data_IF_442185176789
#
_entry.id   IF_442185176789
#
_cell.length_a   1.000
_cell.length_b   1.000
_cell.length_c   1.000
_cell.angle_alpha   90.00
_cell.angle_beta   90.00
_cell.angle_gamma   90.00
#
_symmetry.space_group_name_H-M   'P 1'
#
loop_
_entity.id
_entity.type
_entity.pdbx_description
1 polymer ?
#
# COMPACT_ATOMS: atom_id res chain seq x y z
N UNK A 1 -3.99 -11.20 3.26
CA UNK A 1 -3.20 -10.82 4.75
C UNK A 1 -2.99 -9.71 4.18
N UNK A 2 -2.26 -9.20 3.53
CA UNK A 2 -1.69 -7.16 3.67
C UNK A 2 -2.58 -6.40 3.78
N UNK A 3 -3.84 -6.48 3.04
CA UNK A 3 -4.71 -5.75 2.87
C UNK A 3 -5.58 -6.17 4.57
N UNK A 4 -5.71 -6.82 4.98
CA UNK A 4 -6.10 -6.71 6.21
C UNK A 4 -5.30 -6.08 7.19
N UNK A 5 -4.08 -6.23 7.56
CA UNK A 5 -3.33 -6.11 8.32
C UNK A 5 -3.15 -4.32 8.00
N UNK A 6 -3.02 -3.79 6.97
CA UNK A 6 -3.48 -2.41 6.68
C UNK A 6 -4.34 -1.66 7.35
N UNK A 7 -5.42 -2.40 7.25
CA UNK A 7 -6.72 -1.91 8.33
C UNK A 7 -6.73 -2.10 10.00
N UNK A 8 -6.60 -3.25 10.13
CA UNK A 8 -6.51 -3.35 11.33
C UNK A 8 -5.56 -3.23 12.47
N UNK A 9 -4.00 -2.76 11.95
CA UNK A 9 -3.13 -2.54 12.90
C UNK A 9 -2.45 -1.28 12.00
N UNK A 10 -1.60 -0.54 12.95
CA UNK A 10 -1.38 0.64 12.82
C UNK A 10 0.27 0.22 12.38
N UNK A 11 1.17 -1.18 11.77
CA UNK A 11 2.15 -1.53 12.24
C UNK A 11 3.10 -0.95 10.35
N UNK A 12 4.36 -0.90 10.45
CA UNK A 12 4.83 -0.69 9.47
C UNK A 12 4.74 -0.90 8.05
N UNK A 13 4.58 -0.51 7.30
CA UNK A 13 4.41 -1.23 5.82
C UNK A 13 5.43 -2.01 5.41
N UNK A 14 6.97 -1.80 5.81
CA UNK A 14 7.81 -3.01 5.94
C UNK A 14 7.46 -4.16 6.71
N UNK A 15 7.51 -4.18 7.91
CA UNK A 15 6.55 -4.95 8.83
C UNK A 15 5.72 -6.03 8.02
N UNK A 16 4.51 -5.29 7.30
CA UNK A 16 3.67 -5.96 6.78
C UNK A 16 3.75 -6.44 5.64
N UNK A 17 5.16 -6.11 4.93
CA UNK A 17 5.60 -6.88 3.88
C UNK A 17 6.68 -8.11 4.03
N UNK A 18 7.12 -7.80 4.97
CA UNK A 18 8.20 -8.67 5.91
C UNK A 18 6.97 -10.12 6.31
N UNK A 19 6.02 -9.83 7.02
CA UNK A 19 4.85 -10.60 7.57
C UNK A 19 3.84 -12.09 6.66
N UNK A 20 3.77 -11.06 4.95
CA UNK A 20 3.17 -11.46 3.51
C UNK A 20 4.29 -12.25 3.22
N UNK A 21 5.75 -12.54 3.10
CA UNK A 21 6.72 -13.43 2.86
C UNK A 21 7.41 -12.41 2.05
N UNK A 22 7.42 -11.09 2.06
CA UNK A 22 7.72 -10.13 1.08
C UNK A 22 9.82 -9.68 1.34
N UNK A 23 10.39 -9.96 0.75
CA UNK A 23 12.00 -9.70 1.18
C UNK A 23 11.83 -8.02 1.42
N UNK A 24 11.21 -6.97 0.82
CA UNK A 24 10.95 -5.73 0.86
C UNK A 24 9.61 -5.10 0.48
N UNK A 25 9.56 -3.97 1.43
CA UNK A 25 8.62 -2.93 1.27
C UNK A 25 8.52 -2.68 -0.75
N UNK A 26 9.41 -2.21 -1.36
CA UNK A 26 9.68 -1.98 -2.55
C UNK A 26 8.84 -3.22 -3.68
N UNK A 27 9.22 -4.71 -3.02
CA UNK A 27 8.42 -5.72 -3.48
C UNK A 27 6.98 -5.47 -3.49
N UNK A 28 6.41 -5.43 -1.77
CA UNK A 28 5.05 -5.46 -1.92
C UNK A 28 4.48 -4.09 -2.26
N UNK A 29 5.24 -3.14 -2.68
CA UNK A 29 4.58 -2.01 -2.80
C UNK A 29 4.33 -2.17 -4.44
N UNK A 30 5.14 -2.80 -4.79
CA UNK A 30 4.83 -3.03 -6.92
C UNK A 30 3.51 -3.79 -6.72
N UNK A 31 3.54 -5.42 -5.70
CA UNK A 31 2.86 -6.50 -6.31
C UNK A 31 1.43 -5.74 -5.69
N UNK A 32 1.31 -5.10 -4.82
CA UNK A 32 0.13 -4.47 -3.92
C UNK A 32 -0.49 -3.57 -4.80
N UNK A 33 0.07 -2.78 -5.73
CA UNK A 33 -0.13 -1.75 -6.69
C UNK A 33 -0.77 -2.50 -7.68
N UNK A 34 -0.14 -3.79 -8.23
CA UNK A 34 -0.92 -4.04 -9.53
C UNK A 34 -1.71 -4.99 -9.76
N UNK A 35 -2.33 -5.56 -7.80
CA UNK A 35 -3.52 -5.92 -7.35
C UNK A 35 -4.79 -5.41 -7.06
N UNK A 36 -4.39 -3.81 -6.63
CA UNK A 36 -5.24 -3.22 -6.36
C UNK A 36 -5.50 -1.58 -6.82
N UNK A 37 -4.74 -1.42 -7.89
CA UNK A 37 -4.41 -0.01 -8.60
C UNK A 37 -4.04 1.06 -7.10
N UNK A 38 -3.80 0.87 -6.19
CA UNK A 38 -2.93 1.81 -5.33
C UNK A 38 -1.60 1.60 -4.21
N UNK A 39 -1.17 1.92 -3.90
CA UNK A 39 0.21 1.36 -2.73
C UNK A 39 -0.69 1.36 -1.63
N UNK A 40 -0.09 0.06 -0.33
CA UNK A 40 -0.28 -0.09 0.87
C UNK A 40 -0.67 1.07 1.03
N UNK A 41 0.33 2.45 0.95
CA UNK A 41 0.42 3.56 2.09
C UNK A 41 -1.16 3.77 1.54
N UNK A 42 -1.45 4.40 0.30
CA UNK A 42 -2.66 5.40 -0.17
C UNK A 42 -3.83 4.47 0.34
N UNK A 43 -3.79 3.20 0.65
CA UNK A 43 -4.66 2.14 0.67
C UNK A 43 -4.70 2.34 2.29
N UNK A 44 -4.01 2.40 3.27
CA UNK A 44 -3.77 2.82 4.55
C UNK A 44 -4.60 4.41 4.86
N UNK A 45 -3.93 5.14 4.52
CA UNK A 45 -4.32 6.48 3.99
C UNK A 45 -5.65 6.67 3.92
N UNK A 46 -6.18 6.49 2.59
CA UNK A 46 -7.28 6.36 2.17
C UNK A 46 -8.67 5.83 2.92
N UNK A 47 -8.48 4.98 3.73
CA UNK A 47 -9.27 4.31 4.98
C UNK A 47 -8.79 5.34 5.49
N UNK A 48 -8.41 6.47 6.33
CA UNK A 48 -8.07 7.40 7.51
C UNK A 48 -8.51 8.68 6.69
N UNK A 49 -8.47 9.00 5.40
CA UNK A 49 -8.77 10.13 4.73
C UNK A 49 -10.00 10.05 4.32
N UNK A 50 -11.06 9.28 4.16
CA UNK A 50 -12.53 9.77 4.07
C UNK A 50 -12.74 10.51 5.31
N UNK A 51 -11.94 11.45 5.77
CA UNK A 51 -12.36 12.15 6.77
C UNK A 51 -12.08 13.48 6.26
N UNK A 52 -10.75 13.70 5.07
CA UNK A 52 -10.66 15.18 4.65
C UNK A 52 -9.58 15.20 3.10
N UNK A 53 -10.14 15.58 2.11
CA UNK A 53 -9.37 16.34 1.02
C UNK A 53 -7.81 16.14 1.33
N UNK A 54 -7.24 15.65 -0.27
CA UNK A 54 -6.91 16.30 -1.21
C UNK A 54 -5.81 15.69 -1.80
N UNK A 55 -6.21 14.92 -3.07
CA UNK A 55 -4.77 15.13 -4.17
C UNK A 55 -3.56 15.17 -4.17
N UNK A 56 -2.86 13.89 -4.78
CA UNK A 56 -1.67 14.27 -5.97
C UNK A 56 -1.12 12.83 -5.74
N UNK A 57 -0.88 12.74 -7.57
CA UNK A 57 0.09 12.18 -8.12
C UNK A 57 0.50 10.65 -7.89
N UNK A 58 -0.10 9.62 -8.76
CA UNK A 58 0.53 8.53 -8.93
C UNK A 58 1.27 8.57 -10.97
N UNK A 59 2.64 9.46 -10.57
CA UNK A 59 3.61 9.13 -12.32
C UNK A 59 4.19 7.88 -12.13
N UNK A 60 4.00 7.10 -13.50
CA UNK A 60 5.02 6.92 -14.12
C UNK A 60 5.30 5.11 -13.51
N UNK A 61 5.22 3.96 -14.63
CA UNK A 61 5.99 3.05 -14.59
C UNK A 61 4.95 2.02 -15.40
N UNK A 62 4.11 2.65 -16.62
CA UNK A 62 3.78 1.02 -17.57
C UNK A 62 4.73 1.23 -18.16
N UNK A 63 5.63 0.17 -18.22
CA UNK A 63 6.55 -0.38 -18.97
C UNK A 63 6.16 -1.79 -19.17
N UNK A 64 5.30 -1.56 -20.04
CA UNK A 64 5.21 -2.84 -21.02
C UNK A 64 4.44 -3.00 -22.56
#
# INVERSE_FOLDING_TARGET
>A
KAKQLLKQTDQPIVNIALDCGFSSHSHLNRKFRQLTGMTPKAYRVDYVSLNCHSSRHYNHTKSL
#
